data_IF_993029114191
#
_entry.id   IF_993029114191
#
_cell.length_a   1.000
_cell.length_b   1.000
_cell.length_c   1.000
_cell.angle_alpha   90.00
_cell.angle_beta   90.00
_cell.angle_gamma   90.00
#
_symmetry.space_group_name_H-M   'P 1'
#
loop_
_entity.id
_entity.type
_entity.pdbx_description
1 polymer ?
#
# COMPACT_ATOMS: atom_id res chain seq x y z
N UNK A 1 16.56 9.94 -12.89
CA UNK A 1 16.52 8.87 -12.02
C UNK A 1 15.04 9.16 -10.58
N UNK A 2 14.26 8.12 -10.24
CA UNK A 2 12.43 8.14 -9.82
C UNK A 2 12.94 8.71 -8.47
N UNK A 3 12.33 9.32 -7.69
CA UNK A 3 12.06 9.33 -6.65
C UNK A 3 11.82 8.39 -5.75
N UNK A 4 12.26 7.88 -4.87
CA UNK A 4 12.22 7.04 -3.77
C UNK A 4 10.95 6.92 -2.57
N UNK A 5 10.45 6.03 -2.29
CA UNK A 5 9.48 6.32 -0.96
C UNK A 5 10.60 6.47 0.16
N UNK A 6 10.94 6.81 1.10
CA UNK A 6 11.36 7.19 2.24
C UNK A 6 11.52 5.28 2.91
N UNK A 7 12.57 4.77 3.59
CA UNK A 7 12.55 3.25 3.91
C UNK A 7 11.42 3.18 5.02
N UNK A 8 11.04 4.33 5.80
CA UNK A 8 10.99 4.33 7.46
C UNK A 8 9.14 4.04 6.93
N UNK A 9 8.48 4.50 5.71
CA UNK A 9 7.26 4.26 5.48
C UNK A 9 7.09 3.48 4.03
N UNK A 10 7.95 2.47 3.82
CA UNK A 10 7.87 1.54 3.06
C UNK A 10 7.89 -0.04 3.68
N UNK A 11 5.90 -0.58 3.05
CA UNK A 11 5.96 -1.84 3.75
C UNK A 11 6.61 -2.99 4.02
N UNK A 12 7.01 -3.61 5.34
CA UNK A 12 8.09 -4.69 5.06
C UNK A 12 7.00 -5.81 4.71
N UNK A 13 7.74 -6.50 3.63
CA UNK A 13 7.26 -7.56 2.83
C UNK A 13 7.97 -8.88 3.74
N UNK A 14 7.27 -9.71 4.44
CA UNK A 14 6.99 -10.97 5.24
C UNK A 14 6.76 -12.57 4.59
N UNK A 15 7.30 -13.35 4.34
CA UNK A 15 6.63 -14.77 4.55
C UNK A 15 5.95 -15.40 5.60
N UNK A 16 5.41 -14.29 6.39
CA UNK A 16 4.98 -14.81 8.00
C UNK A 16 4.16 -13.06 8.41
N UNK A 17 2.94 -13.51 8.69
CA UNK A 17 2.22 -12.89 8.63
C UNK A 17 1.03 -12.21 9.88
N UNK A 18 1.61 -11.69 11.36
CA UNK A 18 0.24 -11.62 12.29
C UNK A 18 -0.23 -10.52 12.09
N UNK A 19 -1.72 -10.99 11.86
CA UNK A 19 -2.95 -10.41 11.67
C UNK A 19 -3.75 -10.01 13.08
N UNK A 20 -3.81 -8.67 13.23
CA UNK A 20 -5.23 -8.13 14.49
C UNK A 20 -6.20 -8.65 13.83
N UNK A 21 -7.28 -9.25 15.15
CA UNK A 21 -8.41 -10.13 14.57
C UNK A 21 -8.94 -9.31 15.75
N UNK A 22 -10.37 -8.72 15.29
CA UNK A 22 -11.75 -8.12 16.24
C UNK A 22 -12.59 -9.58 16.34
N UNK A 23 -13.13 -10.11 17.32
CA UNK A 23 -13.36 -11.41 17.68
C UNK A 23 -15.02 -11.35 17.44
N UNK A 24 -15.90 -12.22 16.69
CA UNK A 24 -16.87 -12.43 16.15
C UNK A 24 -16.98 -11.98 14.86
N UNK A 25 -18.56 -12.00 14.71
CA UNK A 25 -19.78 -11.77 15.66
C UNK A 25 -20.07 -13.58 16.15
N UNK A 26 -19.90 -14.36 15.46
CA UNK A 26 -20.19 -15.75 15.89
C UNK A 26 -19.11 -16.78 17.00
N UNK A 27 -18.70 -16.11 17.56
CA UNK A 27 -17.84 -16.59 18.76
C UNK A 27 -18.35 -17.89 19.51
N UNK A 28 -19.51 -17.60 19.75
CA UNK A 28 -20.27 -18.82 20.47
C UNK A 28 -20.79 -19.70 19.58
N UNK A 29 -20.18 -19.62 18.75
CA UNK A 29 -20.49 -21.59 17.33
C UNK A 29 -19.26 -21.99 17.66
N UNK A 30 -18.18 -21.59 18.16
CA UNK A 30 -17.05 -22.22 18.43
C UNK A 30 -16.88 -22.28 20.00
N UNK A 31 -15.79 -23.85 20.27
CA UNK A 31 -15.80 -24.12 21.18
C UNK A 31 -14.22 -23.52 21.89
N UNK A 32 -14.01 -23.12 23.69
CA UNK A 32 -13.39 -22.40 23.62
C UNK A 32 -11.69 -23.35 23.22
N UNK A 33 -11.73 -24.44 23.13
CA UNK A 33 -10.78 -24.86 22.38
C UNK A 33 -10.33 -24.70 20.87
N UNK A 34 -11.46 -24.44 20.02
CA UNK A 34 -11.58 -23.95 19.15
C UNK A 34 -10.88 -22.58 19.08
N UNK A 35 -11.43 -21.78 19.58
CA UNK A 35 -10.90 -20.45 19.79
C UNK A 35 -9.20 -20.61 20.35
N UNK A 36 -9.21 -20.92 21.25
CA UNK A 36 -8.27 -21.22 21.51
C UNK A 36 -6.69 -21.19 20.44
N UNK A 37 -7.43 -22.46 20.18
CA UNK A 37 -6.25 -23.24 18.32
C UNK A 37 -6.18 -22.03 17.75
N UNK A 38 -7.48 -21.53 17.03
CA UNK A 38 -7.44 -20.28 16.13
C UNK A 38 -6.41 -18.92 16.89
N UNK A 39 -5.82 -18.41 17.69
CA UNK A 39 -5.23 -18.01 18.48
C UNK A 39 -3.73 -18.01 18.22
N UNK A 40 -3.55 -19.25 19.04
CA UNK A 40 -2.60 -19.71 19.65
C UNK A 40 -1.18 -20.82 18.10
N UNK A 41 -2.45 -20.76 16.93
CA UNK A 41 -1.93 -21.50 15.35
C UNK A 41 -1.43 -20.44 14.64
N UNK A 42 -0.67 -21.40 13.62
CA UNK A 42 0.21 -20.60 12.45
C UNK A 42 -0.68 -21.36 11.42
N UNK A 43 -0.97 -20.78 10.67
CA UNK A 43 -1.82 -20.84 9.16
C UNK A 43 -0.89 -20.81 8.00
N UNK A 44 -1.15 -21.83 7.02
CA UNK A 44 -0.36 -21.67 5.75
C UNK A 44 -1.18 -21.26 4.62
N UNK A 45 -0.97 -20.20 3.68
CA UNK A 45 -1.91 -19.71 2.83
C UNK A 45 -1.99 -21.16 1.63
N UNK A 46 -2.79 -21.60 1.54
CA UNK A 46 -3.74 -22.06 0.34
C UNK A 46 -3.31 -21.87 -1.11
N UNK A 47 -2.94 -23.08 -1.92
CA UNK A 47 -2.61 -22.80 -3.38
C UNK A 47 -4.58 -22.08 -3.82
N UNK A 48 -5.31 -22.64 -3.06
CA UNK A 48 -7.01 -22.43 -3.60
C UNK A 48 -7.12 -21.31 -3.34
N UNK A 49 -6.25 -20.11 -3.08
CA UNK A 49 -6.45 -18.83 -2.44
C UNK A 49 -6.96 -18.22 -3.44
N UNK A 50 -7.85 -17.42 -3.80
CA UNK A 50 -8.26 -15.86 -4.54
C UNK A 50 -8.62 -14.51 -4.17
N UNK A 51 -9.34 -14.25 -4.87
CA UNK A 51 -9.88 -12.66 -4.53
C UNK A 51 -11.31 -12.66 -4.25
N UNK A 52 -12.24 -14.00 -4.10
CA UNK A 52 -13.01 -14.24 -3.32
C UNK A 52 -12.37 -14.58 -1.63
N UNK A 53 -11.64 -15.11 -1.32
CA UNK A 53 -11.19 -15.62 -0.40
C UNK A 53 -9.80 -16.26 -0.01
N UNK A 54 -9.16 -15.69 1.09
CA UNK A 54 -7.73 -16.34 1.33
C UNK A 54 -7.94 -17.36 2.17
N UNK A 55 -7.26 -18.87 1.54
CA UNK A 55 -7.71 -20.02 2.41
C UNK A 55 -6.73 -20.65 2.99
N UNK A 56 -7.01 -21.13 4.32
CA UNK A 56 -5.56 -21.21 5.08
C UNK A 56 -5.61 -22.69 5.93
N UNK A 57 -4.62 -23.43 5.07
CA UNK A 57 -4.21 -24.67 5.62
C UNK A 57 -3.86 -24.93 7.74
N UNK A 58 -4.15 -25.39 8.42
CA UNK A 58 -3.99 -25.76 9.83
C UNK A 58 -4.00 -26.58 10.99
N UNK A 59 -4.22 -26.54 11.97
CA UNK A 59 -4.87 -27.05 12.78
C UNK A 59 -6.35 -26.27 12.69
N UNK A 60 -7.34 -27.64 12.95
CA UNK A 60 -8.62 -27.67 12.74
C UNK A 60 -9.17 -26.86 14.01
N UNK A 61 -10.59 -25.75 13.53
CA UNK A 61 -10.61 -25.23 14.47
C UNK A 61 -12.56 -25.46 14.94
N UNK A 62 -12.23 -26.28 16.30
CA UNK A 62 -13.65 -26.95 16.34
C UNK A 62 -14.93 -25.79 16.63
N UNK A 63 -15.94 -26.36 16.11
CA UNK A 63 -17.28 -25.92 16.17
C UNK A 63 -17.67 -26.24 17.31
N UNK A 64 -18.90 -25.47 18.20
CA UNK A 64 -19.76 -25.70 19.03
C UNK A 64 -20.85 -26.73 18.46
N UNK A 65 -21.45 -26.21 17.88
CA UNK A 65 -22.99 -26.77 17.00
C UNK A 65 -22.90 -26.49 15.69
N UNK A 66 -21.92 -27.23 15.00
CA UNK A 66 -21.14 -26.84 13.48
C UNK A 66 -21.57 -25.57 12.90
N UNK A 67 -21.16 -25.81 11.58
CA UNK A 67 -20.35 -24.68 10.90
C UNK A 67 -21.35 -23.91 9.95
N UNK A 68 -22.23 -24.33 10.13
CA UNK A 68 -23.48 -23.61 9.45
C UNK A 68 -24.51 -22.91 9.66
N UNK A 69 -24.89 -21.32 9.80
CA UNK A 69 -25.83 -20.34 10.58
C UNK A 69 -26.77 -19.91 9.39
N UNK A 70 -27.75 -19.48 9.84
CA UNK A 70 -28.27 -18.88 8.90
C UNK A 70 -27.69 -18.01 8.12
N UNK A 71 -27.57 -17.68 6.54
CA UNK A 71 -27.29 -16.81 6.18
C UNK A 71 -27.17 -15.14 5.83
N UNK A 72 -25.54 -14.59 6.85
CA UNK A 72 -25.62 -13.19 7.02
C UNK A 72 -24.65 -12.49 6.56
N UNK A 73 -24.87 -11.13 6.64
CA UNK A 73 -24.06 -10.36 6.30
C UNK A 73 -22.59 -10.82 6.01
N UNK A 74 -21.82 -10.16 5.35
CA UNK A 74 -20.59 -10.69 5.05
C UNK A 74 -19.37 -9.51 5.41
N UNK A 75 -18.23 -9.21 6.00
CA UNK A 75 -17.66 -7.78 6.11
C UNK A 75 -16.50 -8.80 5.75
N UNK A 76 -15.69 -7.06 4.90
CA UNK A 76 -14.34 -7.24 4.10
C UNK A 76 -13.05 -7.44 5.40
N UNK A 77 -12.80 -9.16 5.26
CA UNK A 77 -11.84 -9.58 6.14
C UNK A 77 -12.11 -10.39 7.04
N UNK A 78 -13.64 -10.77 6.90
CA UNK A 78 -14.36 -11.80 7.82
C UNK A 78 -13.77 -12.91 7.61
N UNK A 79 -13.46 -13.62 8.68
CA UNK A 79 -12.85 -14.96 8.47
C UNK A 79 -14.36 -16.22 9.00
N UNK A 80 -14.78 -17.10 8.17
CA UNK A 80 -15.38 -17.79 8.37
C UNK A 80 -14.66 -19.37 8.41
N UNK A 81 -15.00 -20.21 9.31
CA UNK A 81 -14.48 -21.42 9.37
C UNK A 81 -15.61 -22.39 8.63
N UNK A 82 -15.06 -23.47 7.45
CA UNK A 82 -15.66 -24.03 6.87
C UNK A 82 -16.12 -25.46 7.74
N UNK A 83 -17.08 -26.27 7.26
CA UNK A 83 -17.07 -27.53 7.97
C UNK A 83 -16.02 -28.57 7.92
N UNK A 84 -14.65 -28.42 7.62
CA UNK A 84 -13.54 -28.83 7.78
C UNK A 84 -12.81 -28.70 9.04
N UNK A 85 -13.07 -27.25 9.24
CA UNK A 85 -12.76 -26.41 10.47
C UNK A 85 -11.15 -25.56 10.24
N UNK A 86 -11.34 -25.06 8.78
CA UNK A 86 -10.54 -24.88 8.23
C UNK A 86 -11.29 -23.09 7.99
N UNK A 87 -10.02 -21.93 8.32
CA UNK A 87 -10.21 -20.60 8.25
C UNK A 87 -10.06 -20.00 6.48
N UNK A 88 -11.17 -19.55 6.01
CA UNK A 88 -11.21 -18.84 5.37
C UNK A 88 -11.17 -17.16 5.29
N UNK A 89 -10.54 -15.93 4.87
CA UNK A 89 -10.12 -14.95 5.13
C UNK A 89 -11.06 -14.63 3.69
N UNK A 90 -12.27 -13.68 4.18
CA UNK A 90 -12.97 -12.79 2.83
C UNK A 90 -12.44 -11.56 2.42
N UNK A 91 -12.39 -11.90 0.92
CA UNK A 91 -11.79 -11.23 0.76
C UNK A 91 -12.41 -9.81 -0.54
N UNK A 92 -11.73 -9.12 -1.61
CA UNK A 92 -12.47 -8.18 -2.43
C UNK A 92 -13.59 -8.91 -3.39
N UNK A 93 -13.70 -9.78 -3.78
CA UNK A 93 -14.74 -10.49 -4.41
C UNK A 93 -15.35 -10.95 -3.67
N UNK A 94 -15.46 -10.93 -2.44
CA UNK A 94 -16.60 -12.09 -1.29
C UNK A 94 -18.01 -11.58 -1.72
N UNK A 95 -19.11 -12.61 -1.49
CA UNK A 95 -20.42 -12.49 -1.43
C UNK A 95 -21.07 -11.57 -0.43
N UNK A 96 -21.89 -11.13 -0.80
CA UNK A 96 -22.56 -10.15 0.40
C UNK A 96 -23.18 -11.05 1.95
N UNK A 97 -23.67 -12.04 1.75
CA UNK A 97 -23.68 -12.80 2.30
C UNK A 97 -23.20 -14.05 2.41
N UNK A 98 -23.24 -15.07 3.59
CA UNK A 98 -22.38 -16.07 3.74
C UNK A 98 -23.12 -17.10 4.75
N UNK A 99 -23.36 -18.78 4.35
CA UNK A 99 -24.05 -19.36 5.41
C UNK A 99 -22.90 -20.14 6.47
N UNK A 100 -21.68 -20.15 6.47
CA UNK A 100 -20.49 -19.99 7.78
C UNK A 100 -20.27 -19.15 8.78
N UNK A 101 -20.45 -20.01 9.91
CA UNK A 101 -20.15 -18.84 11.22
C UNK A 101 -18.47 -18.28 11.14
N UNK A 102 -18.46 -16.92 11.35
CA UNK A 102 -17.20 -16.28 11.34
C UNK A 102 -16.66 -15.95 12.67
N UNK A 103 -15.86 -16.60 12.68
CA UNK A 103 -15.09 -16.55 14.32
C UNK A 103 -14.04 -14.84 14.87
N UNK A 104 -13.75 -14.28 13.65
CA UNK A 104 -13.43 -13.19 13.63
C UNK A 104 -13.47 -12.39 12.69
N UNK A 105 -12.89 -10.86 12.77
CA UNK A 105 -12.53 -10.13 11.63
C UNK A 105 -11.52 -9.31 11.95
N UNK A 106 -10.76 -9.50 10.45
CA UNK A 106 -9.38 -8.68 10.31
C UNK A 106 -9.57 -7.25 10.59
N UNK A 107 -8.62 -6.51 11.35
CA UNK A 107 -8.42 -5.21 11.57
C UNK A 107 -8.09 -4.77 10.39
N UNK A 108 -8.91 -3.93 9.79
CA UNK A 108 -8.93 -3.05 8.64
C UNK A 108 -7.47 -2.31 8.02
N UNK A 109 -6.39 -2.00 8.76
CA UNK A 109 -5.38 -1.50 8.69
C UNK A 109 -4.31 -2.73 8.76
N UNK A 110 -4.59 -3.94 8.84
CA UNK A 110 -4.04 -5.39 8.37
C UNK A 110 -4.27 -5.67 7.18
N UNK A 111 -5.36 -6.13 6.33
CA UNK A 111 -5.84 -6.40 5.35
C UNK A 111 -5.20 -6.22 4.38
N UNK A 112 -4.38 -5.28 4.16
CA UNK A 112 -3.65 -5.28 3.28
C UNK A 112 -2.26 -6.69 3.00
N UNK A 113 -1.73 -6.81 4.25
CA UNK A 113 -1.07 -8.14 4.33
C UNK A 113 -1.66 -9.23 3.73
N UNK A 114 -2.79 -9.75 3.43
CA UNK A 114 -3.49 -10.63 3.35
C UNK A 114 -3.80 -10.74 1.41
N UNK A 115 -3.68 -9.62 0.95
CA UNK A 115 -3.65 -9.00 -0.48
C UNK A 115 -2.16 -9.57 -0.91
N UNK A 116 -1.19 -9.56 -0.05
CA UNK A 116 -0.14 -9.40 -0.04
C UNK A 116 0.49 -10.99 0.06
N UNK A 117 0.29 -12.10 0.49
CA UNK A 117 0.24 -12.92 1.10
C UNK A 117 0.34 -13.99 -0.40
N UNK A 118 1.01 -14.70 -0.04
CA UNK A 118 1.33 -15.85 -1.36
C UNK A 118 1.39 -17.00 -0.80
N UNK A 119 0.85 -18.15 -1.89
CA UNK A 119 0.64 -19.48 -1.04
C UNK A 119 2.10 -20.25 -0.81
N UNK A 120 2.22 -20.51 0.31
CA UNK A 120 2.96 -21.16 1.21
C UNK A 120 3.41 -20.38 2.59
N UNK A 121 2.78 -19.07 2.13
CA UNK A 121 3.16 -17.83 3.29
C UNK A 121 2.49 -18.42 4.88
N UNK A 122 2.41 -17.97 6.11
CA UNK A 122 2.18 -17.91 6.98
C UNK A 122 1.43 -17.04 7.60
N UNK A 123 0.35 -17.31 8.60
CA UNK A 123 -0.90 -16.60 8.73
C UNK A 123 -1.01 -16.68 10.60
N UNK A 124 -0.95 -16.15 11.32
CA UNK A 124 -1.53 -15.81 12.75
C UNK A 124 -2.29 -15.30 13.38
N UNK A 125 -2.85 -15.31 13.90
CA UNK A 125 -3.97 -14.00 14.58
C UNK A 125 -3.62 -13.62 16.09
N UNK A 126 -3.50 -12.41 16.50
CA UNK A 126 -3.94 -11.87 17.46
C UNK A 126 -4.81 -10.93 17.70
N UNK A 127 -6.13 -11.38 19.00
CA UNK A 127 -7.15 -10.72 19.22
C UNK A 127 -6.66 -9.23 19.64
N UNK A 128 -7.69 -7.87 19.52
CA UNK A 128 -7.21 -7.04 19.50
C UNK A 128 -8.95 -6.19 20.01
N UNK A 129 -9.20 -5.35 20.75
CA UNK A 129 -10.01 -5.08 21.04
C UNK A 129 -10.76 -3.96 19.62
N UNK A 130 -12.20 -3.64 19.67
CA UNK A 130 -12.51 -2.62 18.54
C UNK A 130 -11.94 -1.37 18.79
N UNK A 131 -11.79 -1.01 20.02
CA UNK A 131 -11.16 0.88 20.08
C UNK A 131 -9.67 0.44 19.61
N UNK A 132 -9.04 -0.37 20.02
CA UNK A 132 -7.59 -0.59 19.60
C UNK A 132 -7.71 -0.66 18.06
N UNK A 133 -8.23 -1.44 16.85
CA UNK A 133 -8.64 -1.33 15.65
C UNK A 133 -8.73 -0.26 14.94
N UNK A 134 -9.80 0.09 15.91
CA UNK A 134 -9.24 1.34 15.64
C UNK A 134 -8.85 3.13 15.45
N UNK A 135 -8.59 2.61 16.66
CA UNK A 135 -7.04 3.68 16.74
C UNK A 135 -5.90 3.42 15.64
N UNK A 136 -5.81 1.98 15.89
CA UNK A 136 -4.51 1.75 14.39
C UNK A 136 -5.07 2.00 13.18
N UNK A 137 -6.46 1.97 13.20
CA UNK A 137 -6.64 2.90 11.43
C UNK A 137 -6.31 4.31 11.73
N UNK A 138 -6.86 4.85 12.17
CA UNK A 138 -6.64 5.83 12.38
C UNK A 138 -4.96 6.11 12.77
N UNK A 139 -3.94 6.19 13.40
CA UNK A 139 -2.72 5.79 13.23
C UNK A 139 -2.00 6.21 12.07
N UNK A 140 -2.71 5.17 11.12
CA UNK A 140 -2.28 4.72 9.87
C UNK A 140 -2.67 5.72 8.83
N UNK A 141 -3.94 6.41 9.11
CA UNK A 141 -4.73 7.03 7.92
C UNK A 141 -3.47 8.48 8.24
N UNK A 142 -2.93 8.45 9.50
CA UNK A 142 -2.45 9.98 9.79
C UNK A 142 -0.96 9.63 8.94
N UNK A 143 -0.24 8.55 9.14
CA UNK A 143 1.26 8.51 8.70
C UNK A 143 0.73 8.77 7.41
N UNK A 144 -0.76 7.78 6.41
CA UNK A 144 -0.50 8.34 4.93
C UNK A 144 -0.53 9.69 4.51
N UNK A 145 -1.62 10.25 5.34
CA UNK A 145 -1.73 12.02 5.26
C UNK A 145 -0.65 12.59 5.38
N UNK A 146 0.44 12.47 6.06
CA UNK A 146 1.86 13.00 6.24
C UNK A 146 2.91 12.96 5.46
N UNK A 147 2.92 11.78 4.62
CA UNK A 147 3.52 11.37 3.58
C UNK A 147 3.01 11.76 2.21
N UNK A 148 1.67 11.81 2.06
CA UNK A 148 1.17 12.73 1.14
C UNK A 148 2.11 14.34 0.86
N UNK A 149 1.55 14.60 1.93
CA UNK A 149 1.88 16.19 2.38
C UNK A 149 3.18 16.52 1.60
N UNK A 150 4.19 15.39 2.07
CA UNK A 150 5.59 15.44 2.26
C UNK A 150 6.11 15.16 0.45
N UNK A 151 5.48 14.31 0.05
CA UNK A 151 5.21 13.90 -1.07
C UNK A 151 5.15 15.66 -2.33
N UNK A 152 3.95 16.08 -2.03
CA UNK A 152 3.79 17.40 -2.59
C UNK A 152 4.37 18.09 -2.94
N UNK A 153 5.02 18.50 -1.63
CA UNK A 153 6.39 19.29 -1.41
C UNK A 153 7.27 19.11 -2.13
N UNK A 154 7.95 17.77 -2.88
CA UNK A 154 8.73 17.54 -3.21
C UNK A 154 8.81 17.32 -4.75
N UNK A 155 7.85 17.39 -5.29
CA UNK A 155 7.29 17.49 -6.60
C UNK A 155 7.15 18.84 -7.49
N UNK A 156 6.95 19.89 -6.48
CA UNK A 156 6.96 21.38 -6.29
C UNK A 156 8.26 21.87 -6.62
N UNK A 157 9.48 21.30 -6.34
CA UNK A 157 10.53 21.43 -6.76
C UNK A 157 11.02 21.17 -8.10
N UNK A 158 10.47 19.94 -8.40
CA UNK A 158 10.99 19.93 -9.84
C UNK A 158 10.17 20.28 -10.78
N UNK A 159 8.97 20.46 -10.81
CA UNK A 159 8.09 21.51 -11.60
C UNK A 159 8.67 22.91 -11.38
N UNK A 160 9.31 23.32 -11.00
CA UNK A 160 10.17 24.74 -11.83
C UNK A 160 12.16 25.15 -11.98
N UNK A 161 11.76 23.92 -12.49
CA UNK A 161 13.45 24.17 -13.45
C UNK A 161 12.18 24.75 -14.79
N UNK A 162 13.54 25.94 -15.00
CA UNK A 162 12.55 26.68 -16.54
C UNK A 162 12.74 26.14 -17.83
N UNK A 163 11.70 25.82 -18.46
CA UNK A 163 11.94 25.21 -19.63
C UNK A 163 12.01 26.44 -20.90
N UNK A 164 12.46 26.07 -21.94
CA UNK A 164 12.79 26.31 -23.26
C UNK A 164 11.99 25.59 -24.36
N UNK A 165 11.18 26.35 -25.29
CA UNK A 165 10.35 25.88 -26.23
C UNK A 165 10.71 25.94 -27.41
N UNK A 166 11.18 25.22 -28.34
CA UNK A 166 11.49 25.45 -29.48
C UNK A 166 10.82 24.29 -30.46
N UNK A 167 10.37 25.13 -31.70
CA UNK A 167 10.07 24.25 -32.78
C UNK A 167 9.01 23.14 -32.16
N UNK A 168 7.76 23.24 -30.88
CA UNK A 168 7.33 22.17 -30.65
C UNK A 168 8.02 21.35 -29.50
N UNK A 169 9.22 21.28 -29.18
CA UNK A 169 9.78 20.26 -28.52
C UNK A 169 10.54 21.38 -26.59
N UNK A 170 10.33 20.76 -26.12
CA UNK A 170 10.62 21.30 -24.44
C UNK A 170 11.65 21.12 -24.20
N UNK A 171 12.60 21.76 -23.89
CA UNK A 171 14.32 21.56 -23.11
C UNK A 171 14.11 22.08 -21.56
N UNK A 172 15.02 20.98 -20.95
CA UNK A 172 15.05 21.55 -19.33
C UNK A 172 16.45 22.45 -19.88
N UNK A 173 16.83 23.46 -18.70
CA UNK A 173 17.49 24.12 -18.75
C UNK A 173 18.69 24.11 -17.52
N UNK A 174 20.18 23.70 -17.48
CA UNK A 174 20.81 23.64 -16.36
C UNK A 174 22.25 24.51 -16.85
N UNK A 175 22.99 24.64 -16.02
CA UNK A 175 24.47 26.00 -15.70
C UNK A 175 25.31 24.68 -16.61
N UNK A 176 26.66 25.68 -16.76
CA UNK A 176 28.00 25.48 -17.35
C UNK A 176 28.00 24.33 -16.49
N UNK A 177 27.96 24.31 -15.08
CA UNK A 177 28.70 23.28 -13.98
C UNK A 177 27.62 22.07 -14.10
N UNK A 178 26.55 21.95 -14.94
CA UNK A 178 25.33 20.67 -15.45
C UNK A 178 24.56 20.55 -14.02
N UNK A 179 24.47 22.24 -13.04
CA UNK A 179 23.44 22.10 -12.43
C UNK A 179 22.33 22.84 -12.55
N UNK A 180 20.82 22.57 -12.12
CA UNK A 180 19.42 23.05 -12.94
C UNK A 180 19.19 24.07 -12.17
N UNK A 181 19.00 25.13 -13.43
CA UNK A 181 18.60 26.59 -12.52
C UNK A 181 17.26 26.48 -12.56
N UNK A 182 17.39 27.09 -11.12
CA UNK A 182 15.43 27.39 -10.13
C UNK A 182 15.50 29.17 -10.50
N UNK A 183 14.14 29.27 -10.31
CA UNK A 183 13.53 30.86 -10.37
C UNK A 183 14.33 31.76 -9.15
N UNK A 184 15.14 31.03 -8.52
CA UNK A 184 15.71 31.77 -7.35
C UNK A 184 17.27 32.57 -7.74
N UNK A 185 17.58 31.97 -9.17
CA UNK A 185 18.79 32.23 -9.41
C UNK A 185 18.80 32.91 -10.81
N UNK A 186 17.74 33.89 -10.89
CA UNK A 186 16.68 34.68 -12.06
C UNK A 186 16.28 35.71 -11.75
N UNK A 187 16.77 35.89 -10.57
CA UNK A 187 15.96 37.30 -9.90
C UNK A 187 16.42 38.64 -9.84
N UNK A 188 17.71 38.23 -10.15
CA UNK A 188 18.74 40.00 -9.61
C UNK A 188 19.64 40.40 -11.06
N UNK A 189 19.28 40.33 -12.33
CA UNK A 189 20.28 40.75 -13.60
C UNK A 189 19.92 41.16 -14.67
N UNK A 190 19.99 42.20 -15.27
CA UNK A 190 20.03 42.60 -16.46
C UNK A 190 21.04 41.73 -17.05
N UNK A 191 21.10 40.37 -17.77
CA UNK A 191 21.99 39.54 -18.28
C UNK A 191 22.01 39.76 -19.55
N UNK A 192 22.47 39.96 -20.50
CA UNK A 192 23.11 39.48 -21.97
C UNK A 192 23.54 38.13 -21.48
N UNK A 193 23.68 37.48 -21.23
CA UNK A 193 24.01 36.08 -20.77
C UNK A 193 24.06 35.28 -22.18
N UNK A 194 25.08 34.80 -23.09
CA UNK A 194 25.73 34.08 -24.22
C UNK A 194 25.75 32.90 -23.34
N UNK A 195 24.45 32.03 -23.58
CA UNK A 195 25.24 30.58 -23.06
C UNK A 195 25.63 29.38 -24.34
N UNK A 196 27.09 28.64 -23.92
CA UNK A 196 26.75 27.39 -24.65
C UNK A 196 25.43 26.07 -24.67
N UNK A 197 25.14 25.80 -25.37
CA UNK A 197 23.85 24.59 -24.91
C UNK A 197 24.35 23.51 -26.14
N UNK A 198 24.66 22.65 -25.28
CA UNK A 198 24.92 21.17 -26.17
C UNK A 198 23.56 20.09 -26.34
N UNK A 199 23.25 20.47 -27.58
CA UNK A 199 22.16 19.73 -27.83
C UNK A 199 22.31 18.06 -28.51
N UNK A 200 22.16 16.76 -28.43
CA UNK A 200 22.72 15.55 -28.59
C UNK A 200 21.82 14.83 -29.04
N UNK A 201 21.65 15.05 -30.43
CA UNK A 201 20.52 14.21 -31.40
C UNK A 201 21.31 13.20 -32.41
N UNK A 202 20.79 11.70 -32.12
CA UNK A 202 21.49 10.54 -32.69
C UNK A 202 22.67 10.23 -32.56
N UNK A 203 23.18 10.58 -31.29
CA UNK A 203 24.52 10.61 -30.32
C UNK A 203 25.34 11.42 -31.38
N UNK A 204 25.57 12.85 -31.95
CA UNK A 204 26.00 13.70 -32.18
C UNK A 204 25.81 14.89 -31.40
N UNK A 205 26.91 15.53 -30.89
CA UNK A 205 26.50 16.64 -29.85
C UNK A 205 26.13 18.00 -30.76
N UNK A 206 25.66 18.84 -30.96
CA UNK A 206 25.14 20.61 -31.48
C UNK A 206 25.55 21.10 -30.65
N UNK A 207 26.37 22.02 -31.02
CA UNK A 207 26.50 23.23 -29.75
C UNK A 207 25.56 24.63 -30.33
N UNK A 208 25.06 25.42 -29.16
CA UNK A 208 24.51 26.68 -29.76
C UNK A 208 24.69 27.66 -28.86
N UNK A 209 24.76 28.94 -28.95
CA UNK A 209 24.79 29.92 -28.27
C UNK A 209 23.37 30.58 -28.13
N UNK A 210 23.16 30.53 -27.26
CA UNK A 210 21.19 31.18 -27.13
C UNK A 210 21.85 32.02 -25.98
N UNK A 211 20.92 33.13 -26.17
CA UNK A 211 21.29 34.73 -26.17
C UNK A 211 19.56 34.50 -24.91
N UNK A 212 19.27 35.03 -23.78
CA UNK A 212 18.51 35.53 -22.78
C UNK A 212 18.36 36.72 -22.80
N UNK A 213 17.32 37.59 -23.22
CA UNK A 213 17.19 39.13 -22.94
C UNK A 213 15.77 39.27 -22.72
N UNK A 214 15.26 40.20 -21.80
CA UNK A 214 14.08 40.76 -21.53
C UNK A 214 13.75 42.09 -21.56
N UNK A 215 12.87 41.80 -22.84
CA UNK A 215 12.43 43.02 -23.26
C UNK A 215 11.77 44.11 -22.30
N UNK A 216 11.98 45.22 -21.64
CA UNK A 216 11.44 46.27 -21.15
C UNK A 216 9.91 46.61 -21.10
#
# INVERSE_FOLDING_TARGET
>A
TGTRVPESVQPKMSHEHLMRVVMGPQTDSFTAQGIATFLSSIYKVSQQSDRVGCRLEGPMIEHADGADIISDGIPFGGIQVTGDGLPVVLMADRGVTGGYAKIATIATVDLWKVAQALSGDTISFNAISPKEAQHKLIERKNELATFKAESSKTENKHSQLPRVTLDQETFEVYSEDGKPLTQNNLADTRIKQLRKVVVSVNGRDYTFEVGIERES
#
